data_IF_008606842449
#
_entry.id   IF_008606842449
#
_cell.length_a   1.000
_cell.length_b   1.000
_cell.length_c   1.000
_cell.angle_alpha   90.00
_cell.angle_beta   90.00
_cell.angle_gamma   90.00
#
_symmetry.space_group_name_H-M   'P 1'
#
loop_
_entity.id
_entity.type
_entity.pdbx_description
1 polymer ?
#
# COMPACT_ATOMS: atom_id res chain seq x y z
N UNK A 1 -0.74 13.84 -17.78
CA UNK A 1 0.30 14.86 -18.03
C UNK A 1 1.68 13.50 -18.03
N UNK A 2 1.54 12.19 -18.15
CA UNK A 2 2.79 11.57 -18.23
C UNK A 2 2.79 10.83 -19.53
N UNK A 3 1.63 11.37 -20.43
CA UNK A 3 2.02 10.98 -22.01
C UNK A 3 3.28 11.75 -22.71
N UNK A 4 3.52 10.79 -23.81
CA UNK A 4 4.52 11.24 -24.83
C UNK A 4 4.36 10.66 -25.77
N UNK A 5 5.13 11.62 -26.56
CA UNK A 5 5.24 11.00 -28.16
C UNK A 5 6.61 10.60 -28.43
N UNK A 6 7.06 9.76 -28.72
CA UNK A 6 8.63 9.11 -29.25
C UNK A 6 8.53 9.03 -30.81
N UNK A 7 9.39 9.51 -31.62
CA UNK A 7 9.45 9.53 -32.87
C UNK A 7 11.13 9.32 -33.52
N UNK A 8 11.33 8.36 -34.03
CA UNK A 8 12.75 7.79 -34.37
C UNK A 8 12.68 8.15 -35.92
N UNK A 9 13.18 8.71 -36.69
CA UNK A 9 13.55 9.00 -38.11
C UNK A 9 14.92 8.63 -38.64
N UNK A 10 15.14 8.77 -39.80
CA UNK A 10 16.56 8.91 -40.59
C UNK A 10 17.24 10.62 -40.12
N UNK A 11 16.47 11.39 -39.52
CA UNK A 11 16.54 12.90 -39.46
C UNK A 11 17.38 12.94 -37.90
N UNK A 12 17.17 11.82 -36.83
CA UNK A 12 17.21 11.62 -35.55
C UNK A 12 16.16 11.38 -34.97
N UNK A 13 16.46 11.17 -33.04
CA UNK A 13 15.15 10.93 -31.72
C UNK A 13 14.45 12.17 -31.77
N UNK A 14 13.03 12.32 -31.33
CA UNK A 14 12.30 13.40 -30.62
C UNK A 14 11.55 12.94 -29.67
N UNK A 15 11.74 13.32 -28.42
CA UNK A 15 10.18 13.82 -27.42
C UNK A 15 9.93 14.51 -27.29
N UNK A 16 8.36 14.26 -27.40
CA UNK A 16 7.66 15.38 -26.82
C UNK A 16 6.66 14.87 -25.91
N UNK A 17 6.73 15.79 -24.81
CA UNK A 17 5.58 15.64 -23.43
C UNK A 17 4.95 17.22 -23.11
N UNK A 18 3.97 16.86 -22.04
CA UNK A 18 3.77 17.78 -21.56
C UNK A 18 4.02 18.61 -19.92
N UNK A 19 5.22 17.57 -19.42
CA UNK A 19 5.24 17.63 -18.23
C UNK A 19 6.45 16.83 -18.11
N UNK A 20 7.26 17.00 -17.30
CA UNK A 20 9.15 16.65 -16.97
C UNK A 20 8.57 15.19 -17.24
N UNK A 21 7.72 14.32 -16.34
CA UNK A 21 7.54 12.66 -16.16
C UNK A 21 6.87 12.41 -17.39
N UNK A 22 6.49 12.77 -18.49
CA UNK A 22 5.99 11.99 -19.55
C UNK A 22 7.32 12.50 -20.94
N UNK A 23 8.49 12.91 -20.19
CA UNK A 23 9.51 13.36 -21.26
C UNK A 23 10.74 11.93 -20.64
N UNK A 24 10.64 12.11 -19.38
CA UNK A 24 11.38 11.08 -18.35
C UNK A 24 10.77 9.43 -18.83
N UNK A 25 9.55 9.35 -18.75
CA UNK A 25 9.11 8.14 -19.56
C UNK A 25 8.93 8.14 -20.86
N UNK A 26 9.70 9.17 -22.25
CA UNK A 26 9.49 8.92 -22.75
C UNK A 26 11.17 8.52 -23.57
N UNK A 27 12.00 9.03 -22.05
CA UNK A 27 13.75 8.71 -22.64
C UNK A 27 13.55 7.01 -22.19
N UNK A 28 12.98 6.39 -20.87
CA UNK A 28 12.67 5.39 -20.37
C UNK A 28 12.23 4.48 -22.18
N UNK A 29 11.59 4.65 -22.24
CA UNK A 29 11.17 3.81 -23.11
C UNK A 29 12.17 3.88 -24.69
N UNK A 30 13.03 4.96 -24.63
CA UNK A 30 14.29 4.87 -25.95
C UNK A 30 15.37 4.34 -25.26
N UNK A 31 15.62 4.29 -24.18
CA UNK A 31 16.60 3.67 -23.74
C UNK A 31 16.12 1.89 -23.66
N UNK A 32 15.08 1.42 -23.61
CA UNK A 32 15.06 0.12 -23.57
C UNK A 32 15.05 0.13 -24.97
N UNK A 33 14.51 0.41 -26.07
CA UNK A 33 14.67 0.19 -27.23
C UNK A 33 15.78 0.61 -28.11
N UNK A 34 16.90 1.16 -27.15
CA UNK A 34 18.38 1.24 -27.67
C UNK A 34 19.20 -0.39 -27.16
N UNK A 35 18.35 -0.89 -25.89
CA UNK A 35 19.48 -1.42 -25.22
C UNK A 35 18.75 -2.83 -26.13
N UNK A 36 17.34 -3.00 -26.42
CA UNK A 36 17.00 -3.87 -27.40
C UNK A 36 17.86 -4.38 -28.98
N UNK A 37 18.05 -2.99 -29.11
CA UNK A 37 18.77 -2.81 -30.28
C UNK A 37 20.00 -3.22 -30.41
N UNK A 38 20.86 -3.39 -28.78
CA UNK A 38 22.39 -3.82 -28.87
C UNK A 38 22.39 -4.66 -28.53
N UNK A 39 21.27 -5.53 -27.83
CA UNK A 39 21.29 -6.85 -27.16
C UNK A 39 21.05 -8.24 -28.48
N UNK A 40 20.26 -7.55 -29.33
CA UNK A 40 19.78 -8.37 -31.01
C UNK A 40 20.54 -7.78 -31.77
N UNK A 41 21.46 -7.42 -31.96
CA UNK A 41 21.96 -6.28 -32.99
C UNK A 41 20.64 -6.46 -34.07
N UNK A 42 20.19 -5.37 -33.55
CA UNK A 42 19.11 -5.28 -34.83
C UNK A 42 19.34 -3.75 -34.88
N UNK A 43 18.97 -2.79 -36.02
CA UNK A 43 18.77 -1.14 -36.12
C UNK A 43 17.09 -0.73 -35.54
N UNK A 44 17.00 0.14 -34.56
CA UNK A 44 16.07 0.74 -34.66
C UNK A 44 15.14 1.49 -35.82
N UNK A 45 13.88 1.07 -35.97
CA UNK A 45 13.40 1.23 -37.42
C UNK A 45 12.92 2.98 -36.68
N UNK A 46 12.66 3.48 -37.90
CA UNK A 46 11.72 4.73 -38.51
C UNK A 46 10.56 4.22 -38.01
N UNK A 47 10.32 5.06 -36.71
CA UNK A 47 9.09 4.66 -35.60
C UNK A 47 8.20 5.67 -34.83
N UNK A 48 7.05 5.73 -35.02
CA UNK A 48 6.39 7.10 -33.87
C UNK A 48 5.87 6.13 -32.81
N UNK A 49 6.12 5.93 -31.13
CA UNK A 49 5.17 5.75 -30.28
C UNK A 49 4.46 7.02 -29.40
N UNK A 50 3.06 6.75 -29.43
CA UNK A 50 2.62 7.66 -28.68
C UNK A 50 1.85 6.54 -27.59
N UNK A 51 2.30 7.29 -26.53
CA UNK A 51 2.11 6.33 -24.96
C UNK A 51 1.48 7.38 -23.95
N UNK A 52 0.29 6.90 -23.06
CA UNK A 52 0.15 7.35 -21.74
C UNK A 52 -0.08 5.95 -20.90
N UNK A 53 -0.27 6.15 -19.27
CA UNK A 53 -1.11 5.19 -18.75
C UNK A 53 -2.30 5.43 -18.63
N UNK A 54 -2.54 4.09 -18.24
CA UNK A 54 -3.91 3.21 -18.53
C UNK A 54 -4.42 3.25 -16.87
N UNK A 55 -3.55 3.38 -16.16
CA UNK A 55 -3.69 3.47 -14.83
C UNK A 55 -2.95 4.72 -13.89
N UNK A 56 -3.59 5.17 -13.43
CA UNK A 56 -3.00 6.91 -12.54
C UNK A 56 -1.71 6.32 -11.74
N UNK A 57 -2.13 6.09 -11.28
CA UNK A 57 -1.23 4.98 -9.68
C UNK A 57 -0.89 3.66 -9.92
N UNK A 58 0.82 3.71 -10.32
CA UNK A 58 1.44 2.07 -10.48
C UNK A 58 2.27 2.15 -9.27
N UNK A 59 1.99 1.54 -8.56
CA UNK A 59 2.64 1.57 -6.99
C UNK A 59 3.35 -0.15 -6.94
N UNK A 60 4.33 -0.04 -6.12
CA UNK A 60 5.17 -1.11 -5.90
C UNK A 60 4.68 -1.05 -3.99
N UNK A 61 4.01 -2.01 -2.85
CA UNK A 61 4.18 -2.10 -2.15
C UNK A 61 5.40 -3.18 -1.44
N UNK A 62 6.60 -2.57 -1.06
CA UNK A 62 7.80 -2.65 -0.42
C UNK A 62 7.95 -3.31 0.69
N UNK A 63 7.66 -4.32 1.07
CA UNK A 63 7.32 -5.14 2.61
C UNK A 63 8.91 -5.88 2.85
N UNK A 64 9.56 -4.53 3.76
CA UNK A 64 10.89 -5.05 4.57
C UNK A 64 10.67 -5.86 5.83
N UNK A 65 9.92 -5.84 6.61
CA UNK A 65 9.14 -6.67 7.69
C UNK A 65 10.34 -7.59 8.15
N UNK A 66 10.27 -8.34 7.29
CA UNK A 66 11.54 -9.46 7.69
C UNK A 66 12.83 -9.88 7.64
N UNK A 67 13.28 -8.29 6.65
CA UNK A 67 14.61 -8.22 6.39
C UNK A 67 14.80 -6.93 5.88
N UNK A 68 15.85 -6.75 6.06
CA UNK A 68 16.51 -4.99 5.48
C UNK A 68 17.50 -5.51 4.62
N UNK A 69 17.43 -4.73 3.39
CA UNK A 69 18.42 -4.95 2.45
C UNK A 69 19.66 -4.30 2.37
N UNK A 70 20.73 -3.91 2.13
CA UNK A 70 21.96 -2.88 1.72
C UNK A 70 20.68 -2.17 0.94
N UNK A 71 21.36 -0.83 1.36
CA UNK A 71 20.98 0.76 0.44
C UNK A 71 21.26 0.85 -1.10
N UNK A 72 22.40 0.14 -1.35
CA UNK A 72 22.64 0.59 -2.64
C UNK A 72 21.71 -0.94 -3.20
N UNK A 73 21.07 -1.82 -3.22
CA UNK A 73 19.89 -2.51 -3.78
C UNK A 73 18.36 -1.50 -3.83
N UNK A 74 18.44 -0.38 -3.13
CA UNK A 74 17.38 0.12 -3.10
C UNK A 74 17.41 1.21 -3.97
N UNK A 75 18.00 1.81 -4.29
CA UNK A 75 18.99 2.76 -5.17
C UNK A 75 18.74 1.92 -6.76
N UNK A 76 19.17 0.85 -6.64
CA UNK A 76 19.30 -0.50 -7.90
C UNK A 76 17.51 -0.37 -8.26
N UNK A 77 16.76 -0.82 -7.45
CA UNK A 77 15.21 -1.32 -7.09
C UNK A 77 14.34 0.03 -7.89
N UNK A 78 14.50 0.93 -7.11
CA UNK A 78 14.03 2.00 -7.58
C UNK A 78 14.66 2.68 -9.28
N UNK A 79 15.87 2.09 -9.60
CA UNK A 79 16.25 3.02 -11.55
C UNK A 79 15.34 1.75 -11.91
N UNK A 80 15.13 0.37 -11.89
CA UNK A 80 14.37 -0.95 -12.40
C UNK A 80 12.84 -0.42 -12.35
N UNK A 81 12.21 0.25 -11.13
CA UNK A 81 10.81 0.21 -11.13
C UNK A 81 10.53 1.71 -12.29
N UNK A 82 11.73 2.51 -12.40
CA UNK A 82 11.40 3.90 -13.26
C UNK A 82 11.68 3.61 -14.46
N UNK A 83 12.08 2.78 -14.66
CA UNK A 83 12.77 1.71 -16.14
C UNK A 83 10.89 0.95 -16.54
N UNK A 84 10.32 0.90 -15.53
CA UNK A 84 9.02 0.07 -16.13
C UNK A 84 8.12 0.95 -15.29
N UNK A 85 8.35 2.46 -15.63
CA UNK A 85 7.16 3.15 -15.39
C UNK A 85 6.26 3.30 -14.27
N UNK A 86 7.00 2.50 -12.97
CA UNK A 86 6.31 2.68 -11.73
C UNK A 86 6.43 3.86 -11.27
N UNK A 87 5.10 4.88 -10.45
CA UNK A 87 5.37 6.22 -10.26
C UNK A 87 5.25 5.95 -8.53
N UNK A 88 5.28 5.26 -8.39
CA UNK A 88 5.07 5.25 -6.72
C UNK A 88 5.55 4.12 -5.60
N UNK A 89 6.29 3.57 -4.51
CA UNK A 89 6.30 2.88 -3.33
C UNK A 89 5.70 2.85 -2.38
N UNK A 90 5.15 2.39 -1.60
CA UNK A 90 4.32 2.07 -0.26
C UNK A 90 5.27 1.52 0.36
N UNK A 91 5.95 1.68 1.13
CA UNK A 91 7.37 0.99 1.99
C UNK A 91 6.77 0.60 3.64
N UNK A 92 6.20 -0.58 3.45
CA UNK A 92 5.97 -0.89 5.25
C UNK A 92 7.65 -1.49 5.97
N UNK A 93 8.07 -0.53 6.78
CA UNK A 93 9.34 -0.52 7.43
C UNK A 93 9.42 -1.50 8.74
N UNK A 94 8.60 -1.49 9.68
CA UNK A 94 7.92 -1.87 11.06
C UNK A 94 9.49 -1.03 11.63
N UNK A 95 10.43 -1.86 12.18
CA UNK A 95 11.23 -1.95 13.05
C UNK A 95 12.43 -1.69 12.50
N UNK A 96 12.33 -1.62 11.05
CA UNK A 96 13.58 -1.11 9.97
C UNK A 96 13.84 0.34 9.85
N UNK A 97 12.90 1.64 10.18
CA UNK A 97 13.04 2.79 10.39
C UNK A 97 13.35 3.25 11.93
N UNK A 98 14.70 4.23 11.75
CA UNK A 98 14.75 4.58 12.83
C UNK A 98 14.31 6.16 13.42
N UNK A 99 13.44 5.60 14.57
CA UNK A 99 12.51 6.31 15.14
C UNK A 99 13.41 7.37 16.37
N UNK A 100 12.86 8.61 16.02
CA UNK A 100 13.46 9.84 17.32
C UNK A 100 12.57 9.78 18.55
N UNK A 101 11.37 9.61 18.24
CA UNK A 101 9.93 10.23 18.95
C UNK A 101 10.28 8.75 19.94
N UNK A 102 10.73 7.54 19.20
CA UNK A 102 10.02 6.16 20.21
C UNK A 102 11.57 5.55 19.58
N UNK A 103 12.62 5.44 19.96
CA UNK A 103 13.80 4.87 19.84
C UNK A 103 14.33 3.39 20.28
N UNK A 104 12.95 2.93 20.51
CA UNK A 104 13.03 1.64 21.28
C UNK A 104 12.60 0.68 20.13
N UNK A 105 11.72 1.55 19.30
CA UNK A 105 10.99 0.91 18.73
C UNK A 105 11.96 0.05 17.06
N UNK A 106 13.18 1.01 17.24
CA UNK A 106 14.04 1.04 15.83
C UNK A 106 14.77 -0.61 16.10
N UNK A 107 15.01 -1.19 14.79
CA UNK A 107 16.06 -1.78 15.25
C UNK A 107 17.61 -1.53 15.03
N UNK A 108 18.47 -2.00 16.05
CA UNK A 108 19.88 -1.48 15.65
C UNK A 108 20.63 -1.18 14.65
N UNK A 109 19.91 -1.82 13.35
CA UNK A 109 20.64 -1.70 11.92
C UNK A 109 19.58 -0.86 10.74
N UNK A 110 18.28 -0.33 11.95
CA UNK A 110 17.52 0.40 10.87
C UNK A 110 17.70 1.45 10.19
N UNK A 111 17.08 2.02 9.06
CA UNK A 111 17.65 2.87 7.88
C UNK A 111 17.10 4.47 8.68
N UNK A 112 18.63 5.28 8.95
CA UNK A 112 18.16 6.81 9.45
C UNK A 112 16.97 7.53 8.70
N UNK A 113 16.79 8.27 9.37
CA UNK A 113 16.32 9.36 8.71
C UNK A 113 16.56 10.46 7.32
N UNK A 114 17.96 10.39 8.03
CA UNK A 114 18.57 11.21 6.81
C UNK A 114 19.17 10.36 5.74
N UNK A 115 19.11 8.96 5.71
CA UNK A 115 19.11 7.91 4.64
C UNK A 115 18.27 7.61 4.00
N UNK A 116 16.97 8.03 4.74
CA UNK A 116 15.77 7.40 4.22
C UNK A 116 15.39 8.92 2.86
N UNK A 117 15.40 10.09 3.63
CA UNK A 117 15.20 11.01 2.70
C UNK A 117 16.15 11.23 1.25
N UNK A 118 17.14 10.65 1.57
CA UNK A 118 18.37 10.14 0.48
C UNK A 118 17.78 9.66 -0.51
N UNK A 119 16.99 8.52 0.18
CA UNK A 119 16.40 7.65 -1.17
C UNK A 119 15.18 8.31 -1.62
N UNK A 120 14.63 8.98 -1.10
CA UNK A 120 12.93 9.42 -1.16
C UNK A 120 13.57 10.46 -2.52
N UNK A 121 14.74 11.41 -2.24
CA UNK A 121 14.94 12.20 -3.31
C UNK A 121 15.52 11.51 -4.35
N UNK A 122 15.87 10.65 -4.14
CA UNK A 122 16.58 9.80 -5.45
C UNK A 122 15.56 9.29 -6.47
N UNK A 123 14.33 8.60 -5.72
CA UNK A 123 13.32 7.92 -5.80
C UNK A 123 12.64 9.48 -6.88
N UNK A 124 12.06 11.05 -6.31
CA UNK A 124 11.43 11.64 -6.86
C UNK A 124 12.11 12.17 -7.86
N UNK A 125 13.52 12.54 -8.25
CA UNK A 125 14.34 12.50 -9.57
C UNK A 125 13.80 11.29 -10.64
N UNK A 126 13.02 10.62 -10.38
CA UNK A 126 12.56 9.51 -11.68
C UNK A 126 10.94 9.24 -11.43
N UNK A 127 10.63 10.48 -10.53
CA UNK A 127 9.15 10.74 -10.72
C UNK A 127 8.78 9.72 -9.93
N UNK A 128 9.40 8.66 -9.16
CA UNK A 128 8.51 7.60 -8.24
C UNK A 128 8.40 8.29 -6.64
N UNK A 129 7.24 8.74 -6.08
CA UNK A 129 6.59 9.17 -4.61
C UNK A 129 6.63 7.70 -3.98
N UNK A 130 8.03 8.20 -3.07
CA UNK A 130 7.83 6.86 -1.58
C UNK A 130 7.00 7.35 -0.47
N UNK A 131 6.24 6.81 -0.12
CA UNK A 131 4.83 6.69 1.10
C UNK A 131 4.84 5.67 2.23
N UNK A 132 5.21 5.88 3.15
CA UNK A 132 5.42 4.76 4.31
C UNK A 132 4.03 4.05 4.59
N UNK A 133 4.22 2.78 4.44
CA UNK A 133 3.31 1.80 5.52
C UNK A 133 3.64 1.87 6.85
N UNK A 134 3.20 2.13 8.29
CA UNK A 134 3.07 2.15 9.24
C UNK A 134 2.13 1.72 10.31
N UNK A 135 2.64 -0.03 10.63
CA UNK A 135 0.99 -0.61 10.88
C UNK A 135 0.74 0.09 12.57
N UNK A 136 -0.55 -0.31 12.15
CA UNK A 136 -1.60 0.03 13.25
C UNK A 136 -2.69 -0.49 13.53
N UNK A 137 -3.13 -0.94 14.86
CA UNK A 137 -3.72 -1.90 15.50
C UNK A 137 -3.49 -3.16 15.54
N UNK A 138 -3.61 -3.80 14.17
CA UNK A 138 -3.12 -5.12 14.00
C UNK A 138 -1.56 -4.77 13.55
N UNK A 139 -1.09 -5.71 13.18
CA UNK A 139 0.56 -6.12 12.71
C UNK A 139 1.60 -5.45 13.97
N UNK A 140 1.53 -5.48 15.21
CA UNK A 140 2.04 -4.21 15.71
C UNK A 140 3.07 -5.04 17.30
N UNK A 141 3.24 -6.36 16.47
CA UNK A 141 4.09 -6.87 17.67
C UNK A 141 5.75 -6.43 17.30
N UNK A 142 5.90 -5.38 16.55
CA UNK A 142 7.52 -4.59 16.39
C UNK A 142 7.44 -3.67 17.07
N UNK A 143 5.91 -2.70 18.18
CA UNK A 143 5.91 -1.80 18.87
C UNK A 143 5.46 -2.85 19.71
N UNK A 144 4.89 -3.79 20.18
CA UNK A 144 3.73 -4.46 21.12
C UNK A 144 4.90 -5.05 22.13
N UNK A 145 6.05 -4.99 21.70
CA UNK A 145 7.16 -6.24 22.30
C UNK A 145 7.68 -4.72 23.28
N UNK A 146 7.67 -4.03 22.80
CA UNK A 146 8.27 -2.25 24.20
C UNK A 146 7.21 -1.92 24.74
N UNK A 147 5.73 -1.82 23.97
CA UNK A 147 4.82 -1.04 24.96
C UNK A 147 3.80 -2.14 25.09
N UNK A 148 4.13 -3.44 26.06
CA UNK A 148 3.23 -4.58 26.29
C UNK A 148 2.31 -4.04 27.14
N UNK A 149 1.79 -2.84 27.69
CA UNK A 149 0.92 -2.39 28.93
C UNK A 149 -0.40 -1.75 27.54
N UNK A 150 -0.10 -1.44 25.92
CA UNK A 150 -1.27 -1.13 24.85
C UNK A 150 -1.29 -2.42 24.79
N UNK A 151 -1.26 -3.29 24.84
CA UNK A 151 -2.09 -4.54 23.98
C UNK A 151 -3.33 -4.68 23.99
N UNK A 152 -4.29 -5.52 23.14
CA UNK A 152 -5.58 -5.70 23.55
C UNK A 152 -5.58 -7.13 24.61
N UNK A 153 -4.79 -7.93 24.24
CA UNK A 153 -4.93 -8.95 24.92
C UNK A 153 -3.58 -9.00 25.42
N UNK A 154 -3.44 -10.07 27.11
CA UNK A 154 -2.10 -10.15 27.49
C UNK A 154 -1.57 -11.20 26.85
N UNK A 155 -2.01 -11.97 26.30
CA UNK A 155 -2.00 -13.50 24.86
C UNK A 155 -1.04 -13.27 23.71
N UNK A 156 -1.47 -11.90 23.50
CA UNK A 156 -0.42 -11.45 22.30
C UNK A 156 -0.21 -9.85 22.06
N UNK A 157 0.63 -10.43 21.01
CA UNK A 157 1.77 -9.04 20.95
C UNK A 157 1.38 -8.32 19.58
N UNK A 158 -0.02 -8.93 18.88
CA UNK A 158 -0.17 -8.67 17.62
C UNK A 158 -1.09 -6.91 17.14
N UNK A 159 -2.29 -7.00 18.59
CA UNK A 159 -3.15 -6.13 18.61
C UNK A 159 -3.12 -4.97 19.52
N UNK A 160 -2.80 -3.80 19.18
CA UNK A 160 -3.24 -2.59 20.01
C UNK A 160 -4.32 -2.69 20.59
N UNK A 161 -4.84 -2.04 21.68
CA UNK A 161 -6.20 -1.70 22.57
C UNK A 161 -6.79 -0.36 21.88
N UNK A 162 -7.72 -0.45 21.35
CA UNK A 162 -7.75 0.81 20.69
C UNK A 162 -8.47 2.05 21.39
N UNK A 163 -9.12 1.48 22.82
CA UNK A 163 -9.63 2.29 23.73
C UNK A 163 -8.59 2.59 24.99
N UNK A 164 -7.15 2.45 24.71
CA UNK A 164 -5.83 2.74 25.55
C UNK A 164 -5.57 4.19 25.01
N UNK A 165 -6.04 5.35 25.45
CA UNK A 165 -5.28 6.65 24.85
C UNK A 165 -3.87 6.45 24.52
N UNK A 166 -2.99 6.29 25.47
CA UNK A 166 -1.72 6.07 25.07
C UNK A 166 -1.23 5.66 23.83
N UNK A 167 -2.18 4.20 23.19
CA UNK A 167 -1.87 3.92 21.85
C UNK A 167 -1.67 4.76 20.94
N UNK A 168 -2.62 5.85 21.01
CA UNK A 168 -2.25 6.85 19.69
C UNK A 168 -1.16 7.77 20.23
N UNK A 169 -0.97 8.23 21.07
CA UNK A 169 0.37 8.65 21.66
C UNK A 169 1.70 8.15 20.82
N UNK A 170 1.69 7.03 20.84
CA UNK A 170 2.95 6.12 20.30
C UNK A 170 2.42 5.67 19.21
N UNK A 171 1.76 5.43 18.64
CA UNK A 171 1.37 5.45 16.90
C UNK A 171 1.56 6.93 16.27
N UNK A 172 0.97 7.99 17.02
CA UNK A 172 1.00 9.02 16.19
C UNK A 172 2.79 9.44 16.32
N UNK A 173 3.28 9.32 16.97
CA UNK A 173 4.60 9.57 17.16
C UNK A 173 5.60 8.92 15.98
N UNK A 174 5.15 7.55 15.81
CA UNK A 174 5.80 6.71 14.91
C UNK A 174 5.52 7.41 13.50
N UNK A 175 4.10 7.55 12.86
CA UNK A 175 3.42 8.20 11.59
C UNK A 175 4.30 9.60 11.89
N UNK A 176 4.47 10.72 12.71
CA UNK A 176 5.44 11.68 12.49
C UNK A 176 6.80 11.29 12.18
N UNK A 177 7.68 10.79 13.16
CA UNK A 177 8.62 10.19 12.45
C UNK A 177 9.10 9.78 11.14
N UNK A 178 7.78 8.67 10.34
CA UNK A 178 7.75 8.23 9.34
C UNK A 178 7.65 9.29 8.31
N UNK A 179 6.62 10.07 8.50
CA UNK A 179 6.68 11.53 7.25
C UNK A 179 7.74 12.28 7.50
N UNK A 180 8.16 12.77 8.28
CA UNK A 180 9.32 13.08 8.45
C UNK A 180 10.62 12.60 7.55
N UNK A 181 10.63 11.18 7.76
CA UNK A 181 11.53 10.74 6.98
C UNK A 181 11.19 10.81 5.45
N UNK A 182 10.27 10.91 4.84
CA UNK A 182 9.55 10.31 3.73
C UNK A 182 9.01 11.92 3.61
N UNK A 183 9.33 13.12 3.44
CA UNK A 183 8.74 14.22 3.14
C UNK A 183 7.82 14.94 2.11
N UNK A 184 8.25 14.11 0.60
CA UNK A 184 7.40 14.27 -0.23
C UNK A 184 6.45 13.35 -0.56
N UNK A 185 6.05 12.57 0.54
CA UNK A 185 5.28 10.99 0.74
C UNK A 185 3.42 12.00 0.33
N UNK A 186 2.31 11.38 -0.39
CA UNK A 186 1.29 11.90 -0.83
C UNK A 186 0.64 10.94 0.18
N UNK A 187 0.90 9.93 0.55
CA UNK A 187 0.18 8.91 1.37
C UNK A 187 0.78 8.69 3.20
N UNK A 188 -0.27 7.89 4.04
CA UNK A 188 0.25 7.61 4.95
C UNK A 188 -0.21 6.19 4.99
N UNK A 189 -0.25 5.06 4.80
CA UNK A 189 -0.87 4.01 4.37
C UNK A 189 -0.52 3.24 6.24
N UNK A 190 -2.04 3.17 6.84
CA UNK A 190 -2.18 2.98 8.75
C UNK A 190 -2.24 1.16 9.09
N UNK A 191 -1.95 0.44 7.77
CA UNK A 191 -2.42 -0.71 7.80
C UNK A 191 -4.05 -1.21 8.41
N UNK A 192 -4.11 -2.11 9.73
CA UNK A 192 -5.40 -2.03 10.07
C UNK A 192 -5.98 -3.58 9.82
N UNK A 193 -5.03 -4.80 9.00
CA UNK A 193 -5.65 -5.84 8.75
C UNK A 193 -5.40 -6.74 9.91
N UNK A 194 -5.51 -8.06 9.47
CA UNK A 194 -6.01 -9.53 9.97
C UNK A 194 -6.03 -9.34 11.62
N UNK A 195 -6.79 -8.07 12.53
CA UNK A 195 -7.34 -8.29 13.55
C UNK A 195 -7.55 -9.34 13.89
N UNK A 196 -7.32 -9.78 14.76
CA UNK A 196 -7.75 -11.19 15.46
C UNK A 196 -8.90 -11.08 16.70
N UNK A 197 -7.57 -10.12 17.73
CA UNK A 197 -8.79 -9.85 18.88
C UNK A 197 -8.97 -8.51 19.48
N UNK A 198 -9.95 -7.67 19.43
CA UNK A 198 -10.32 -6.58 19.72
C UNK A 198 -12.05 -6.65 20.68
N UNK A 199 -11.79 -5.57 21.83
CA UNK A 199 -12.78 -6.17 22.55
C UNK A 199 -12.76 -6.75 23.54
N UNK A 200 -11.27 -7.35 23.86
CA UNK A 200 -11.12 -8.01 24.88
C UNK A 200 -10.74 -7.28 25.89
N UNK A 201 -9.70 -6.34 25.82
CA UNK A 201 -9.65 -5.41 26.98
C UNK A 201 -10.38 -4.65 27.98
N UNK A 202 -10.31 -4.68 29.25
CA UNK A 202 -11.17 -4.17 29.73
C UNK A 202 -11.73 -2.76 29.20
N UNK A 203 -10.82 -2.07 29.09
CA UNK A 203 -11.49 -0.51 28.49
C UNK A 203 -12.11 -1.04 27.66
N UNK A 204 -12.08 -2.06 26.43
CA UNK A 204 -12.81 -1.54 25.38
C UNK A 204 -14.14 -2.43 25.66
N UNK A 205 -14.12 -3.31 26.70
CA UNK A 205 -15.55 -4.09 27.06
C UNK A 205 -16.46 -3.04 28.36
N UNK A 206 -15.77 -1.91 28.43
CA UNK A 206 -16.21 -0.47 29.27
C UNK A 206 -17.19 0.01 28.62
N UNK A 207 -16.86 0.32 27.09
CA UNK A 207 -17.06 0.99 26.26
C UNK A 207 -18.58 0.41 25.42
N UNK A 208 -18.88 -0.88 25.76
CA UNK A 208 -20.04 -1.76 25.05
C UNK A 208 -20.02 -1.72 23.68
N UNK A 209 -18.95 -1.25 22.90
CA UNK A 209 -18.86 -1.43 21.55
C UNK A 209 -18.55 -2.57 21.04
N UNK A 210 -19.19 -2.67 19.83
CA UNK A 210 -18.88 -3.52 19.06
C UNK A 210 -16.95 -4.29 18.74
N UNK A 211 -16.52 -5.11 17.94
CA UNK A 211 -15.38 -5.16 17.57
C UNK A 211 -15.29 -4.38 16.33
N UNK A 212 -16.30 -4.07 15.23
CA UNK A 212 -16.75 -3.30 14.42
C UNK A 212 -16.35 -1.95 14.72
N UNK A 213 -17.22 -1.51 15.41
CA UNK A 213 -17.17 -0.12 16.03
C UNK A 213 -16.10 0.07 16.64
N UNK A 214 -15.13 -0.54 17.36
CA UNK A 214 -14.11 0.14 18.16
C UNK A 214 -12.60 0.29 16.96
N UNK A 215 -13.11 -0.61 15.54
CA UNK A 215 -11.87 -0.71 14.86
C UNK A 215 -12.62 0.82 13.56
N UNK A 216 -13.61 1.04 13.82
CA UNK A 216 -14.24 1.97 12.97
C UNK A 216 -13.70 3.08 13.43
N UNK A 217 -13.84 3.42 14.38
CA UNK A 217 -13.14 4.51 15.93
C UNK A 217 -12.01 4.72 15.56
N UNK A 218 -10.70 3.83 15.61
CA UNK A 218 -9.86 3.85 15.99
C UNK A 218 -9.38 4.24 14.26
N UNK A 219 -9.76 3.78 13.09
CA UNK A 219 -9.91 3.98 11.87
C UNK A 219 -10.08 5.40 11.50
N UNK A 220 -11.11 6.24 12.28
CA UNK A 220 -11.41 7.63 11.90
C UNK A 220 -10.40 8.27 12.51
N UNK A 221 -9.91 8.01 14.06
CA UNK A 221 -8.81 8.82 14.65
C UNK A 221 -7.54 8.80 13.95
N UNK A 222 -7.01 7.68 13.02
CA UNK A 222 -5.75 7.66 12.29
C UNK A 222 -6.15 8.24 11.38
N UNK A 223 -7.16 8.15 10.74
CA UNK A 223 -7.03 8.66 9.61
C UNK A 223 -7.62 11.09 9.69
N UNK A 224 -8.24 11.05 10.59
CA UNK A 224 -7.91 12.60 10.89
C UNK A 224 -6.59 12.89 11.28
N UNK A 225 -5.91 12.31 11.93
CA UNK A 225 -4.83 12.53 11.99
C UNK A 225 -3.52 12.90 10.78
N UNK A 226 -3.56 11.75 10.00
CA UNK A 226 -3.05 11.28 8.61
C UNK A 226 -3.35 12.80 7.78
N UNK A 227 -4.71 13.21 7.73
CA UNK A 227 -5.10 14.17 7.28
C UNK A 227 -4.90 15.58 7.46
N UNK A 228 -4.59 15.66 9.14
CA UNK A 228 -4.37 16.86 9.94
C UNK A 228 -2.64 17.10 9.50
N UNK A 229 -2.12 16.12 9.54
CA UNK A 229 -0.44 16.42 8.41
C UNK A 229 -0.42 16.36 7.38
N UNK A 230 -1.25 16.65 6.26
CA UNK A 230 -1.13 16.66 4.89
C UNK A 230 -1.46 15.22 4.23
N UNK A 231 -1.48 14.64 4.55
CA UNK A 231 -1.46 12.87 3.83
C UNK A 231 -2.91 12.38 3.87
N UNK A 232 -3.24 11.64 2.61
CA UNK A 232 -4.34 10.82 2.43
C UNK A 232 -3.65 9.49 2.96
N UNK A 233 -4.87 8.66 3.84
CA UNK A 233 -4.79 8.16 4.54
C UNK A 233 -5.30 6.66 3.65
N UNK A 234 -4.40 5.61 3.72
CA UNK A 234 -4.44 4.20 3.27
C UNK A 234 -4.68 3.05 4.26
N UNK A 235 -5.89 2.30 4.09
CA UNK A 235 -6.38 1.32 4.65
C UNK A 235 -6.60 0.29 4.02
N UNK A 236 -6.25 -0.83 4.79
CA UNK A 236 -6.58 -2.52 4.25
C UNK A 236 -8.02 -2.95 4.46
N UNK A 237 -8.64 -2.96 3.76
CA UNK A 237 -10.06 -3.13 3.59
C UNK A 237 -11.06 -4.69 4.33
N UNK A 238 -9.58 -5.62 4.74
CA UNK A 238 -10.62 -7.34 5.11
C UNK A 238 -11.33 -7.13 6.35
N UNK A 239 -10.74 -6.12 7.79
CA UNK A 239 -11.49 -6.38 8.68
C UNK A 239 -13.23 -5.68 8.63
N UNK A 240 -13.64 -4.83 8.51
CA UNK A 240 -15.04 -4.27 7.57
C UNK A 240 -15.75 -5.77 7.35
N UNK A 241 -15.48 -6.26 6.20
CA UNK A 241 -15.29 -7.41 5.48
C UNK A 241 -15.57 -8.89 6.18
N UNK A 242 -14.65 -8.82 6.76
CA UNK A 242 -14.75 -10.06 7.88
C UNK A 242 -16.20 -9.88 9.12
N UNK A 243 -16.14 -8.30 9.40
CA UNK A 243 -17.09 -8.28 10.66
C UNK A 243 -18.31 -8.53 10.07
N UNK A 244 -18.55 -7.68 8.36
CA UNK A 244 -19.29 -8.08 7.81
C UNK A 244 -20.16 -9.61 7.36
N UNK A 245 -19.00 -10.73 7.32
CA UNK A 245 -19.57 -11.93 7.07
C UNK A 245 -19.28 -11.75 5.26
N UNK A 246 -18.68 -11.32 5.08
CA UNK A 246 -18.47 -11.44 3.22
C UNK A 246 -17.58 -11.50 3.19
N UNK A 247 -15.79 -11.89 3.25
CA UNK A 247 -14.78 -12.06 3.77
C UNK A 247 -15.02 -13.14 3.03
N UNK A 248 -15.45 -14.64 3.50
CA UNK A 248 -15.42 -15.98 3.01
C UNK A 248 -15.60 -16.38 1.69
N UNK A 249 -17.03 -15.25 1.11
CA UNK A 249 -17.38 -15.09 -0.29
C UNK A 249 -16.37 -14.68 -1.18
N UNK A 250 -15.47 -13.73 -0.92
CA UNK A 250 -14.24 -13.45 -1.78
C UNK A 250 -13.62 -14.13 -2.59
N UNK A 251 -13.39 -15.60 -2.30
CA UNK A 251 -12.67 -16.66 -2.42
C UNK A 251 -12.86 -17.15 -3.54
N UNK A 252 -12.36 -17.89 -4.72
CA UNK A 252 -12.13 -18.24 -6.09
C UNK A 252 -13.18 -19.73 -5.68
N UNK A 253 -13.10 -20.76 -4.77
CA UNK A 253 -13.59 -21.61 -4.83
C UNK A 253 -15.08 -21.48 -4.30
N UNK A 254 -15.64 -19.76 -3.87
CA UNK A 254 -16.83 -20.54 -4.09
C UNK A 254 -18.09 -19.86 -4.97
N UNK A 255 -18.96 -20.87 -5.24
CA UNK A 255 -19.96 -20.64 -6.70
C UNK A 255 -21.05 -19.37 -6.71
N UNK A 256 -20.82 -18.77 -8.13
CA UNK A 256 -21.64 -17.79 -8.08
C UNK A 256 -22.73 -17.62 -7.31
N UNK A 257 -23.76 -19.19 -7.65
CA UNK A 257 -24.98 -18.81 -6.71
C UNK A 257 -24.77 -18.96 -4.82
N UNK A 258 -24.09 -19.21 -5.28
CA UNK A 258 -23.54 -19.69 -3.61
C UNK A 258 -23.14 -18.05 -3.03
N UNK A 259 -22.53 -16.89 -3.64
CA UNK A 259 -21.73 -15.86 -3.07
C UNK A 259 -23.52 -14.76 -3.58
N UNK A 260 -24.65 -15.17 -4.83
CA UNK A 260 -25.40 -14.35 -4.64
C UNK A 260 -26.35 -14.81 -2.79
N UNK A 261 -26.68 -16.30 -2.96
CA UNK A 261 -27.38 -16.75 -1.84
C UNK A 261 -27.22 -16.01 -0.48
N UNK A 262 -25.78 -15.74 -0.27
CA UNK A 262 -25.01 -15.00 1.01
C UNK A 262 -24.60 -13.48 0.92
N UNK A 263 -25.17 -12.80 -0.49
CA UNK A 263 -24.29 -11.69 -0.11
C UNK A 263 -25.27 -10.63 0.73
N UNK A 264 -24.54 -10.13 1.46
CA UNK A 264 -25.66 -9.47 2.32
C UNK A 264 -24.47 -7.92 2.88
N UNK A 265 -24.66 -6.65 2.45
CA UNK A 265 -24.25 -5.51 3.10
C UNK A 265 -24.52 -4.85 4.15
N UNK A 266 -25.80 -5.48 4.70
CA UNK A 266 -26.38 -4.97 5.68
C UNK A 266 -25.81 -4.48 6.59
N UNK A 267 -24.71 -5.07 7.31
CA UNK A 267 -23.78 -4.58 8.60
C UNK A 267 -22.89 -3.34 8.21
N UNK A 268 -22.47 -3.48 6.67
CA UNK A 268 -21.33 -2.71 6.26
C UNK A 268 -22.46 -0.87 5.84
N UNK A 269 -23.71 -1.55 5.67
CA UNK A 269 -24.90 -0.14 4.90
C UNK A 269 -24.92 0.64 6.44
N UNK A 270 -25.06 -0.29 7.35
CA UNK A 270 -25.99 0.77 9.17
C UNK A 270 -24.47 0.99 9.79
N UNK A 271 -23.28 0.62 9.17
CA UNK A 271 -21.86 1.23 9.70
C UNK A 271 -21.60 2.42 9.11
N UNK A 272 -22.34 2.55 7.61
CA UNK A 272 -21.88 3.52 6.26
C UNK A 272 -21.18 4.99 6.96
N UNK A 273 -21.56 5.34 8.06
CA UNK A 273 -21.25 6.63 8.40
C UNK A 273 -20.18 6.54 9.49
N UNK A 274 -19.52 5.57 9.71
CA UNK A 274 -18.65 5.22 10.52
C UNK A 274 -17.21 5.11 9.64
N UNK A 275 -17.60 4.74 8.06
CA UNK A 275 -16.35 4.82 7.21
C UNK A 275 -15.82 6.43 6.63
N UNK A 276 -14.63 6.85 6.95
CA UNK A 276 -14.28 8.14 6.62
C UNK A 276 -14.27 8.14 4.93
N UNK A 277 -14.53 9.21 4.38
CA UNK A 277 -14.57 9.31 3.31
C UNK A 277 -13.20 9.64 2.52
N UNK A 278 -12.27 10.77 3.48
CA UNK A 278 -11.17 10.82 3.07
C UNK A 278 -10.13 9.67 3.20
N UNK A 279 -10.33 8.38 3.68
CA UNK A 279 -9.76 7.46 3.59
C UNK A 279 -9.65 6.78 1.83
N UNK A 280 -8.63 6.29 1.57
CA UNK A 280 -8.51 4.75 0.91
C UNK A 280 -8.84 3.87 0.99
N UNK A 281 -9.22 2.81 0.54
CA UNK A 281 -9.38 1.58 1.21
C UNK A 281 -9.03 0.52 0.30
N UNK A 282 -7.76 -0.20 0.83
CA UNK A 282 -7.35 -0.97 -0.51
C UNK A 282 -7.39 -2.35 0.15
N UNK A 283 -7.57 -2.77 -1.07
CA UNK A 283 -8.11 -3.88 -1.26
C UNK A 283 -6.59 -5.03 -1.76
N UNK A 284 -6.43 -5.62 -0.73
CA UNK A 284 -5.47 -6.72 -0.91
C UNK A 284 -6.36 -8.39 -1.53
N UNK A 285 -5.91 -8.69 -2.61
CA UNK A 285 -6.74 -10.08 -2.61
C UNK A 285 -6.01 -10.78 -3.80
N UNK A 286 -5.42 -11.74 -4.08
CA UNK A 286 -4.65 -12.37 -4.65
C UNK A 286 -5.25 -13.02 -5.54
N UNK A 287 -6.22 -13.28 -5.80
CA UNK A 287 -6.97 -14.22 -6.68
C UNK A 287 -7.36 -13.37 -7.80
N UNK A 288 -8.13 -14.38 -8.60
CA UNK A 288 -8.59 -13.86 -9.92
C UNK A 288 -10.08 -12.79 -9.34
N UNK A 289 -9.70 -11.36 -10.08
CA UNK A 289 -10.46 -9.89 -10.18
C UNK A 289 -11.94 -10.31 -10.52
N UNK A 290 -12.08 -11.09 -11.84
CA UNK A 290 -12.95 -10.91 -12.39
C UNK A 290 -14.25 -12.03 -12.02
N UNK A 291 -13.96 -12.28 -10.50
CA UNK A 291 -15.00 -13.17 -9.72
C UNK A 291 -16.14 -12.20 -9.45
N UNK A 292 -17.65 -12.81 -9.51
CA UNK A 292 -18.58 -12.05 -8.98
C UNK A 292 -18.70 -11.33 -7.75
N UNK A 293 -18.23 -12.08 -6.77
CA UNK A 293 -18.17 -10.95 -5.65
C UNK A 293 -17.29 -9.62 -5.35
N UNK A 294 -15.94 -9.93 -6.02
CA UNK A 294 -15.00 -8.49 -6.67
C UNK A 294 -15.88 -7.99 -6.78
N UNK A 295 -16.38 -7.90 -8.59
CA UNK A 295 -17.58 -7.01 -8.79
C UNK A 295 -18.34 -6.05 -7.97
N UNK A 296 -18.88 -6.88 -7.24
CA UNK A 296 -20.03 -6.63 -5.82
C UNK A 296 -19.67 -5.53 -4.98
N UNK A 297 -18.47 -6.08 -4.63
CA UNK A 297 -17.80 -5.19 -3.64
C UNK A 297 -16.99 -3.89 -4.43
N UNK A 298 -16.46 -3.91 -5.24
CA UNK A 298 -16.08 -2.51 -6.14
C UNK A 298 -17.49 -2.10 -6.48
N UNK A 299 -18.56 -2.35 -6.59
CA UNK A 299 -20.13 -1.58 -7.20
C UNK A 299 -20.50 -1.00 -5.75
N UNK A 300 -20.49 -1.69 -4.26
CA UNK A 300 -20.57 -1.33 -3.26
C UNK A 300 -19.91 -0.34 -3.30
N UNK A 301 -18.56 -0.24 -3.11
CA UNK A 301 -17.32 1.00 -2.79
C UNK A 301 -18.10 2.36 -3.33
N UNK A 302 -17.99 2.39 -4.67
CA UNK A 302 -18.42 3.19 -5.47
C UNK A 302 -19.70 3.81 -5.13
N UNK A 303 -21.04 2.88 -5.28
CA UNK A 303 -22.02 3.66 -4.89
C UNK A 303 -22.03 4.08 -3.52
N UNK A 304 -21.36 3.92 -2.40
CA UNK A 304 -21.02 4.28 -1.11
C UNK A 304 -20.27 5.98 -1.29
N UNK A 305 -19.71 6.15 -2.58
CA UNK A 305 -18.72 7.63 -2.27
C UNK A 305 -17.45 7.19 -1.81
N UNK A 306 -17.02 5.92 -1.68
CA UNK A 306 -15.82 5.68 -0.91
C UNK A 306 -14.34 5.53 -1.93
N UNK A 307 -13.57 6.16 -2.02
CA UNK A 307 -12.08 5.54 -2.58
C UNK A 307 -11.81 4.33 -2.32
N UNK A 308 -11.62 3.43 -3.70
CA UNK A 308 -10.74 1.84 -3.53
C UNK A 308 -9.38 2.17 -4.17
N UNK A 309 -9.10 0.94 -4.06
CA UNK A 309 -7.42 0.59 -5.12
C UNK A 309 -7.46 -0.91 -4.39
N UNK A 310 -6.47 -1.58 -6.08
CA UNK A 310 -6.37 -2.58 -5.90
C UNK A 310 -5.21 -2.53 -5.22
N UNK A 311 -5.06 -4.10 -4.58
CA UNK A 311 -3.37 -4.38 -4.46
C UNK A 311 -3.14 -5.58 -4.48
N UNK A 312 -2.52 -5.68 -5.49
CA UNK A 312 -2.10 -7.38 -6.49
C UNK A 312 -0.98 -7.71 -5.57
N UNK A 313 -0.87 -9.03 -5.57
CA UNK A 313 0.58 -9.86 -4.78
C UNK A 313 1.32 -10.22 -6.53
N UNK A 314 2.63 -9.70 -6.69
CA UNK A 314 3.77 -9.98 -7.00
C UNK A 314 4.60 -10.97 -6.21
N UNK A 315 4.35 -10.87 -4.87
CA UNK A 315 5.26 -11.75 -3.93
C UNK A 315 5.38 -13.26 -3.96
N UNK A 316 6.38 -13.80 -3.90
CA UNK A 316 6.30 -15.29 -4.02
C UNK A 316 5.95 -16.21 -2.69
N UNK A 317 6.17 -14.80 -1.88
CA UNK A 317 5.36 -15.46 -0.56
C UNK A 317 6.15 -16.02 0.46
N UNK A 318 5.89 -17.34 0.73
CA UNK A 318 6.82 -17.91 1.66
C UNK A 318 7.45 -18.53 1.48
N UNK A 319 8.15 -19.10 0.08
CA UNK A 319 8.85 -19.68 -0.37
C UNK A 319 10.04 -18.85 -1.33
N UNK A 320 11.13 -17.97 -1.19
CA UNK A 320 11.91 -17.16 -1.41
C UNK A 320 12.73 -18.01 -2.74
N UNK A 321 12.75 -19.39 -2.55
CA UNK A 321 13.22 -19.79 -3.48
C UNK A 321 12.85 -20.78 -5.01
N UNK A 322 11.30 -20.68 -4.92
CA UNK A 322 10.02 -20.80 -5.69
C UNK A 322 9.06 -20.09 -6.25
N UNK A 323 9.33 -19.25 -7.06
CA UNK A 323 8.35 -18.07 -7.38
C UNK A 323 7.16 -18.87 -6.95
N UNK A 324 6.11 -18.65 -6.68
CA UNK A 324 4.62 -19.44 -6.67
C UNK A 324 3.46 -18.40 -7.82
N UNK A 325 4.14 -17.05 -7.93
CA UNK A 325 2.95 -16.17 -8.92
C UNK A 325 2.46 -16.72 -9.99
N UNK A 326 1.25 -16.72 -10.56
CA UNK A 326 0.98 -17.26 -11.58
C UNK A 326 1.04 -15.31 -12.17
N UNK A 327 1.76 -15.36 -13.13
CA UNK A 327 1.92 -13.64 -13.28
C UNK A 327 1.07 -13.37 -14.36
N UNK A 328 -0.20 -14.42 -15.13
CA UNK A 328 -1.43 -14.37 -16.00
C UNK A 328 -2.03 -13.55 -15.08
N UNK A 329 -2.49 -14.12 -13.69
CA UNK A 329 -3.20 -13.67 -12.85
C UNK A 329 -3.04 -12.53 -12.23
N UNK A 330 -2.00 -12.23 -12.20
CA UNK A 330 -1.65 -11.33 -11.64
C UNK A 330 -2.18 -10.20 -12.17
N UNK A 331 -1.57 -10.03 -13.75
CA UNK A 331 -1.57 -9.11 -14.55
C UNK A 331 -2.58 -8.64 -14.64
N UNK A 332 -4.04 -9.53 -14.93
CA UNK A 332 -5.60 -9.33 -14.90
C UNK A 332 -5.40 -8.97 -13.48
N UNK A 333 -4.90 -8.46 -12.27
CA UNK A 333 -5.68 -7.99 -10.83
C UNK A 333 -4.82 -6.68 -11.44
N UNK A 334 -3.70 -6.42 -11.71
CA UNK A 334 -3.64 -4.78 -11.89
C UNK A 334 -4.10 -4.53 -13.05
#
# INVERSE_FOLDING_TARGET
>A
PEGYVLEVSSKGVAIRARSHAGLFYGCQTLEQLMEDSHQFSLEIPAMKITDYPAIAYRAVHLDTKHHLDRTEYYYRMIDKLARYKVNAVIWELEDKLRYTRRPEVGAPNAIGKQEMQAICRYAEERNINISPLVQGLGHASFILKHHWELRESEKSDWEFCPSNPRTYEVLFDLYRDAMEAMPQSKYLHIGGDEISAIGIDERCKATGKTAFQLQMEWLKKVCDFAVAHGRTPIFWDDMPLKYANLWWLLHRNVPDDEVMKNWNTAELDKAIDMFPKNCIYMRWHYEDPTILPHRMLLNWYHKKGLKVMGATSASTGETPFIPRNNSRVQYKRS
#
